data_IF_114847467610
#
_entry.id   IF_114847467610
#
_cell.length_a   1.000
_cell.length_b   1.000
_cell.length_c   1.000
_cell.angle_alpha   90.00
_cell.angle_beta   90.00
_cell.angle_gamma   90.00
#
_symmetry.space_group_name_H-M   'P 1'
#
loop_
_entity.id
_entity.type
_entity.pdbx_description
1 polymer ?
#
# COMPACT_ATOMS: atom_id res chain seq x y z
N UNK A 1 -20.15 9.42 -6.36
CA UNK A 1 -19.36 8.97 -7.41
C UNK A 1 -19.77 7.30 -7.42
N UNK A 2 -19.58 6.32 -8.47
CA UNK A 2 -19.36 5.31 -8.29
C UNK A 2 -17.83 5.10 -8.58
N UNK A 3 -17.30 3.79 -7.91
CA UNK A 3 -16.09 3.45 -7.89
C UNK A 3 -15.44 3.05 -9.38
N UNK A 4 -14.20 2.96 -9.81
CA UNK A 4 -14.25 2.35 -10.85
C UNK A 4 -13.49 0.91 -10.69
N UNK A 5 -14.27 -0.38 -11.76
CA UNK A 5 -13.37 -1.60 -11.73
C UNK A 5 -12.18 -1.19 -10.99
N UNK A 6 -10.95 -1.04 -11.55
CA UNK A 6 -9.94 -0.57 -10.84
C UNK A 6 -9.24 -0.61 -9.35
N UNK A 7 -10.33 0.06 -9.12
CA UNK A 7 -10.65 1.06 -7.76
C UNK A 7 -10.34 -0.02 -6.61
N UNK A 8 -11.85 -1.07 -6.93
CA UNK A 8 -12.61 -2.09 -6.32
C UNK A 8 -11.20 -2.86 -6.40
N UNK A 9 -10.99 -3.69 -7.49
CA UNK A 9 -9.58 -4.79 -7.64
C UNK A 9 -8.51 -4.07 -7.10
N UNK A 10 -8.17 -3.00 -7.01
CA UNK A 10 -6.94 -2.45 -5.92
C UNK A 10 -7.44 -2.74 -4.78
N UNK A 11 -8.41 -2.15 -4.03
CA UNK A 11 -8.92 -2.18 -2.71
C UNK A 11 -9.21 -4.25 -2.23
N UNK A 12 -9.37 -4.73 -3.13
CA UNK A 12 -9.81 -6.31 -2.75
C UNK A 12 -8.11 -6.96 -2.70
N UNK A 13 -7.22 -6.24 -3.72
CA UNK A 13 -6.17 -6.89 -3.68
C UNK A 13 -5.11 -6.17 -2.47
N UNK A 14 -5.51 -5.22 -2.06
CA UNK A 14 -4.66 -4.59 -0.98
C UNK A 14 -5.46 -5.57 0.19
N UNK A 15 -6.27 -5.21 0.48
CA UNK A 15 -6.95 -6.23 1.64
C UNK A 15 -6.38 -7.57 1.59
N UNK A 16 -6.97 -8.21 0.46
CA UNK A 16 -5.89 -9.81 0.77
C UNK A 16 -4.66 -10.04 0.80
N UNK A 17 -4.02 -8.71 0.23
CA UNK A 17 -2.49 -8.57 0.35
C UNK A 17 -1.55 -8.08 1.58
N UNK A 18 -2.65 -7.60 2.79
CA UNK A 18 -2.36 -7.11 4.22
C UNK A 18 -2.89 -8.43 5.16
N UNK A 19 -3.93 -9.09 4.66
CA UNK A 19 -4.53 -9.76 5.48
C UNK A 19 -3.64 -11.37 5.38
N UNK A 20 -3.09 -11.16 3.93
CA UNK A 20 -1.94 -12.70 3.50
C UNK A 20 -0.75 -12.28 4.39
N UNK A 21 -0.08 -11.13 4.37
CA UNK A 21 1.00 -10.86 5.17
C UNK A 21 0.92 -10.60 6.46
N UNK A 22 0.08 -10.49 6.81
CA UNK A 22 -0.23 -10.44 8.66
C UNK A 22 0.39 -11.53 9.03
N UNK A 23 -0.36 -12.78 8.68
CA UNK A 23 -0.66 -14.05 8.99
C UNK A 23 0.96 -14.56 9.22
N UNK A 24 2.25 -14.30 8.39
CA UNK A 24 3.62 -14.54 8.68
C UNK A 24 4.27 -14.15 10.02
N UNK A 25 3.70 -13.19 10.38
CA UNK A 25 4.09 -12.43 11.97
C UNK A 25 4.19 -13.73 12.84
N UNK A 26 3.66 -14.99 13.07
CA UNK A 26 3.45 -15.95 13.48
C UNK A 26 4.20 -16.94 13.35
N UNK A 27 4.73 -16.74 11.89
CA UNK A 27 6.11 -17.84 11.92
C UNK A 27 7.00 -17.54 12.33
N UNK A 28 8.40 -18.36 12.81
CA UNK A 28 9.47 -17.76 13.91
C UNK A 28 10.66 -18.01 12.29
N UNK A 29 11.66 -17.27 12.64
CA UNK A 29 12.35 -16.92 11.81
C UNK A 29 13.09 -18.66 11.13
N UNK A 30 13.52 -19.84 11.92
CA UNK A 30 13.86 -20.93 11.76
C UNK A 30 13.02 -21.58 11.33
N UNK A 31 11.94 -21.69 10.86
CA UNK A 31 10.56 -21.95 10.04
C UNK A 31 9.93 -21.53 8.51
N UNK A 32 10.84 -20.19 8.84
CA UNK A 32 9.90 -19.38 7.33
C UNK A 32 10.78 -19.61 6.08
N UNK A 33 12.15 -20.06 6.02
CA UNK A 33 12.38 -20.95 4.61
C UNK A 33 11.90 -22.00 4.14
N UNK A 34 11.72 -22.84 5.17
CA UNK A 34 10.63 -24.10 4.97
C UNK A 34 9.45 -23.50 4.70
N UNK A 35 8.63 -22.86 5.22
CA UNK A 35 7.33 -22.44 5.06
C UNK A 35 7.12 -21.62 3.89
N UNK A 36 7.73 -20.52 3.69
CA UNK A 36 8.58 -20.09 2.33
C UNK A 36 8.23 -20.99 0.73
N UNK A 37 9.23 -22.06 1.11
CA UNK A 37 9.50 -22.87 0.00
C UNK A 37 8.36 -23.82 0.00
N UNK A 38 7.65 -24.04 0.95
CA UNK A 38 6.21 -25.04 0.50
C UNK A 38 5.39 -24.26 0.00
N UNK A 39 5.41 -23.03 0.04
CA UNK A 39 4.23 -21.74 -0.52
C UNK A 39 2.77 -22.49 -0.18
N UNK A 40 2.75 -22.92 1.08
CA UNK A 40 0.96 -22.94 1.69
C UNK A 40 0.87 -21.70 2.62
N UNK A 41 -0.62 -21.24 2.14
CA UNK A 41 -1.10 -20.43 2.74
C UNK A 41 -1.42 -20.38 4.25
N UNK A 42 -0.98 -19.76 5.15
CA UNK A 42 -1.50 -19.79 6.46
C UNK A 42 -3.05 -20.49 6.92
N UNK A 43 -3.31 -20.77 7.89
CA UNK A 43 -4.60 -21.06 8.11
C UNK A 43 -5.72 -20.06 8.53
N UNK A 44 -6.75 -20.32 7.90
CA UNK A 44 -7.83 -19.14 7.86
C UNK A 44 -8.44 -19.21 9.60
N UNK A 45 -8.76 -17.65 10.66
CA UNK A 45 -9.23 -16.51 9.30
C UNK A 45 -8.06 -15.65 9.19
N UNK A 46 -8.09 -15.24 8.05
CA UNK A 46 -6.75 -14.39 7.83
C UNK A 46 -7.42 -12.68 7.84
N UNK A 47 -7.13 -12.11 9.11
CA UNK A 47 -7.53 -10.56 9.13
C UNK A 47 -6.92 -9.71 8.51
N UNK A 48 -7.37 -8.60 8.66
CA UNK A 48 -6.69 -7.09 7.88
C UNK A 48 -6.60 -6.28 8.76
N UNK A 49 -5.45 -5.68 9.03
CA UNK A 49 -5.15 -4.80 9.47
C UNK A 49 -5.12 -2.97 9.50
N UNK A 50 -4.84 -1.88 10.03
CA UNK A 50 -4.83 -0.56 9.67
C UNK A 50 -4.67 -0.38 7.81
N UNK A 51 -3.94 -1.33 7.59
CA UNK A 51 -3.73 -0.98 5.63
C UNK A 51 -5.18 -0.96 5.31
N UNK A 52 -5.74 -1.65 5.32
CA UNK A 52 -7.32 -2.20 4.85
C UNK A 52 -7.96 -1.23 5.55
N UNK A 53 -8.34 -0.76 6.88
CA UNK A 53 -9.08 0.24 7.40
C UNK A 53 -9.24 1.66 6.65
N UNK A 54 -7.86 2.35 6.56
CA UNK A 54 -7.40 2.94 6.31
C UNK A 54 -8.06 3.54 4.93
N UNK A 55 -7.45 2.47 4.10
CA UNK A 55 -7.79 1.99 2.34
C UNK A 55 -9.61 1.96 2.39
N UNK A 56 -10.23 1.53 3.24
CA UNK A 56 -11.70 1.67 3.38
C UNK A 56 -12.18 2.93 3.36
N UNK A 57 -11.28 3.97 4.46
CA UNK A 57 -11.94 4.95 4.56
C UNK A 57 -11.62 5.74 3.55
N UNK A 58 -10.47 5.64 2.70
CA UNK A 58 -9.92 6.43 1.62
C UNK A 58 -10.65 6.16 0.77
N UNK A 59 -10.68 5.26 0.27
CA UNK A 59 -11.92 4.77 -1.15
C UNK A 59 -13.60 5.29 -0.61
N UNK A 60 -14.30 5.38 0.33
CA UNK A 60 -15.18 5.28 0.68
C UNK A 60 -15.34 7.35 1.02
N UNK A 61 -14.32 7.82 1.17
CA UNK A 61 -14.28 9.45 0.89
C UNK A 61 -13.81 9.73 -0.32
N UNK A 62 -13.81 8.99 -1.17
CA UNK A 62 -13.65 9.63 -2.95
C UNK A 62 -14.70 9.11 -3.43
N UNK A 63 -16.18 8.01 -2.77
CA UNK A 63 -16.99 7.63 -3.63
C UNK A 63 -18.09 8.89 -3.30
N UNK A 64 -17.43 9.31 -2.14
CA UNK A 64 -18.56 10.66 -1.64
C UNK A 64 -18.44 12.05 -2.42
N UNK A 65 -16.70 12.40 -2.29
CA UNK A 65 -16.29 13.65 -2.46
C UNK A 65 -16.37 13.68 -3.91
N UNK A 66 -15.25 12.80 -4.55
CA UNK A 66 -15.01 12.58 -5.77
C UNK A 66 -13.36 13.27 -5.81
N UNK A 67 -12.51 13.39 -4.41
CA UNK A 67 -11.78 14.20 -4.61
C UNK A 67 -11.08 14.02 -2.99
N UNK A 68 -9.85 13.93 -2.89
CA UNK A 68 -9.47 14.61 -1.40
C UNK A 68 -9.99 15.67 -0.96
N UNK A 69 -10.50 15.78 0.00
CA UNK A 69 -11.05 16.87 0.98
C UNK A 69 -10.37 16.78 2.37
N UNK A 70 -9.22 17.30 2.55
CA UNK A 70 -8.38 16.94 3.82
C UNK A 70 -8.81 16.79 5.05
N UNK A 71 -9.25 17.98 5.12
CA UNK A 71 -10.26 18.36 6.55
C UNK A 71 -11.40 17.11 7.24
N UNK A 72 -11.97 16.58 6.14
CA UNK A 72 -12.60 15.52 6.52
C UNK A 72 -12.61 14.22 6.47
N UNK A 73 -11.12 13.78 5.45
CA UNK A 73 -10.39 12.71 5.39
C UNK A 73 -9.92 12.95 6.61
N UNK A 74 -9.25 13.66 7.42
CA UNK A 74 -8.92 13.80 8.68
C UNK A 74 -9.44 12.96 9.52
N UNK A 75 -10.54 13.80 9.64
CA UNK A 75 -11.19 13.52 10.47
C UNK A 75 -12.08 11.88 10.48
N UNK A 76 -12.75 11.48 9.11
CA UNK A 76 -12.96 9.82 8.70
C UNK A 76 -11.68 9.17 9.36
N UNK A 77 -10.64 9.32 9.10
CA UNK A 77 -9.46 8.30 9.49
C UNK A 77 -9.55 8.57 11.35
N UNK A 78 -9.36 9.45 12.02
CA UNK A 78 -9.76 9.17 13.17
C UNK A 78 -10.64 8.88 14.00
N UNK A 79 -12.28 8.75 13.15
CA UNK A 79 -13.53 8.21 13.17
C UNK A 79 -13.13 6.50 13.05
N UNK A 80 -13.05 5.93 12.07
CA UNK A 80 -12.25 4.42 11.92
C UNK A 80 -11.31 3.99 13.38
N UNK A 81 -10.31 4.97 13.24
CA UNK A 81 -9.65 4.45 14.70
C UNK A 81 -10.50 3.90 15.92
N UNK A 82 -11.53 5.34 16.06
CA UNK A 82 -12.29 5.03 17.44
C UNK A 82 -12.71 4.37 17.24
N UNK A 83 -13.63 4.00 16.18
CA UNK A 83 -14.27 2.18 16.12
C UNK A 83 -13.50 1.44 15.94
N UNK A 84 -12.70 1.07 15.49
CA UNK A 84 -11.67 -0.16 15.33
C UNK A 84 -10.17 0.20 15.95
N UNK A 85 -9.72 0.38 17.35
CA UNK A 85 -8.39 0.99 17.74
C UNK A 85 -7.61 -0.40 17.62
N UNK A 86 -8.28 -1.70 17.61
CA UNK A 86 -7.45 -3.10 17.53
C UNK A 86 -6.96 -3.11 16.62
N UNK A 87 -7.09 -2.62 15.04
CA UNK A 87 -6.63 -3.21 13.70
C UNK A 87 -5.03 -3.05 13.83
N UNK A 88 -4.17 -2.73 14.56
CA UNK A 88 -2.51 -2.64 14.85
C UNK A 88 -1.95 -1.71 14.10
N UNK A 89 -2.59 -0.61 14.14
CA UNK A 89 -1.95 1.05 14.24
C UNK A 89 -0.74 1.07 14.52
N UNK A 90 -0.41 1.70 13.71
CA UNK A 90 1.41 2.20 14.54
C UNK A 90 1.71 2.73 15.05
N UNK A 91 2.45 2.49 16.28
CA UNK A 91 2.75 3.55 17.38
C UNK A 91 2.41 5.10 17.42
N UNK A 92 2.84 5.58 16.11
CA UNK A 92 2.47 7.39 16.37
C UNK A 92 1.36 7.50 16.09
N UNK A 93 0.43 6.60 15.09
CA UNK A 93 -0.57 6.59 15.02
C UNK A 93 -1.76 6.99 16.10
N UNK A 94 -1.33 6.16 16.74
CA UNK A 94 -2.50 6.28 17.77
C UNK A 94 -2.47 7.56 18.75
N UNK A 95 -1.25 8.62 18.77
CA UNK A 95 -1.35 9.71 19.46
C UNK A 95 -2.42 10.37 18.06
N UNK A 96 -1.73 10.68 16.98
CA UNK A 96 -2.38 11.55 15.99
C UNK A 96 -3.56 11.12 15.50
N UNK A 97 -4.49 10.46 15.54
CA UNK A 97 -5.20 9.90 15.12
C UNK A 97 -6.31 10.29 16.57
N UNK A 98 -5.94 9.50 17.50
CA UNK A 98 -6.49 10.29 18.65
C UNK A 98 -6.87 11.82 19.01
N UNK A 99 -5.92 12.51 19.21
CA UNK A 99 -5.75 14.34 18.85
C UNK A 99 -6.66 14.86 17.89
N UNK A 100 -6.87 14.19 16.53
CA UNK A 100 -7.49 14.95 15.23
C UNK A 100 -9.39 14.38 15.89
N UNK A 101 -9.54 13.36 15.89
CA UNK A 101 -10.70 12.47 16.71
C UNK A 101 -10.65 13.63 17.93
N UNK A 102 -10.23 14.52 18.82
CA UNK A 102 -10.15 15.11 20.10
C UNK A 102 -10.30 16.59 19.35
N UNK A 103 -10.53 16.79 18.13
CA UNK A 103 -10.81 18.33 17.77
C UNK A 103 -9.48 19.11 17.21
N UNK A 104 -8.17 18.61 17.46
CA UNK A 104 -7.21 18.98 17.38
C UNK A 104 -7.01 19.47 15.77
N UNK A 105 -6.57 20.31 15.74
CA UNK A 105 -5.90 20.39 13.81
C UNK A 105 -4.73 19.47 13.14
N UNK A 106 -5.19 18.68 12.23
CA UNK A 106 -4.15 17.57 11.75
C UNK A 106 -2.99 18.06 11.06
N UNK A 107 -2.93 19.68 10.77
CA UNK A 107 -1.89 20.11 9.98
C UNK A 107 -0.85 20.06 11.22
N UNK A 108 -1.25 20.90 12.45
CA UNK A 108 -0.49 20.71 13.48
C UNK A 108 -0.06 19.53 14.49
N UNK A 109 -0.96 18.80 14.32
CA UNK A 109 -0.63 17.57 14.57
C UNK A 109 0.71 16.86 14.25
N UNK A 110 -0.12 16.48 12.71
CA UNK A 110 1.19 15.54 12.17
C UNK A 110 2.47 16.37 11.60
N UNK A 111 2.68 18.00 11.44
CA UNK A 111 3.58 18.45 11.43
C UNK A 111 4.83 18.29 12.32
N UNK A 112 3.99 18.05 13.75
CA UNK A 112 4.62 18.18 15.27
C UNK A 112 5.41 16.98 15.16
N UNK A 113 5.14 15.92 14.91
CA UNK A 113 5.61 14.50 15.28
C UNK A 113 7.21 14.65 14.66
N UNK A 114 7.98 13.73 15.55
CA UNK A 114 9.30 13.38 15.74
C UNK A 114 10.21 14.98 15.91
N UNK A 115 9.85 16.04 16.70
CA UNK A 115 10.67 16.96 17.10
C UNK A 115 10.33 18.36 15.85
N UNK A 116 8.89 18.12 14.48
CA UNK A 116 8.66 19.07 13.87
C UNK A 116 8.75 18.67 12.68
N UNK A 117 9.77 16.98 12.32
CA UNK A 117 9.85 16.74 11.43
C UNK A 117 8.80 16.17 10.60
N UNK A 118 7.68 16.00 11.00
CA UNK A 118 6.54 14.46 10.52
C UNK A 118 7.16 13.00 10.60
N UNK A 119 6.16 12.54 10.29
CA UNK A 119 6.18 11.26 10.26
C UNK A 119 6.90 10.92 8.98
N UNK A 120 7.90 10.10 8.76
CA UNK A 120 8.54 9.34 7.61
C UNK A 120 8.03 7.81 7.02
N UNK A 121 6.70 7.59 8.13
CA UNK A 121 6.60 6.18 8.06
C UNK A 121 6.07 5.65 7.07
N UNK A 122 5.54 4.73 6.11
CA UNK A 122 4.92 3.98 5.40
C UNK A 122 3.28 3.96 5.39
N UNK A 123 2.51 4.34 6.17
CA UNK A 123 1.19 4.20 6.75
C UNK A 123 0.77 5.43 5.66
N UNK A 124 1.04 6.30 4.91
CA UNK A 124 0.55 6.72 3.87
C UNK A 124 0.56 6.31 2.18
N UNK A 125 1.50 4.88 2.27
CA UNK A 125 1.94 4.73 1.07
C UNK A 125 0.80 3.32 1.06
N UNK A 126 1.04 2.42 2.38
CA UNK A 126 0.34 1.36 2.80
C UNK A 126 -1.53 1.56 2.05
N UNK A 127 -2.12 2.34 1.97
CA UNK A 127 -3.36 2.39 2.08
C UNK A 127 -3.84 3.04 0.44
N UNK A 128 -3.08 3.51 -0.16
CA UNK A 128 -3.38 4.60 -1.33
C UNK A 128 -3.19 4.48 -2.80
N UNK A 129 -3.10 2.98 -2.88
CA UNK A 129 -2.84 2.10 -4.50
C UNK A 129 -4.66 1.94 -5.05
N UNK A 130 -5.33 2.34 -4.53
CA UNK A 130 -6.80 2.15 -4.56
C UNK A 130 -7.17 3.66 -5.35
N UNK A 131 -6.46 4.39 -4.67
CA UNK A 131 -6.61 6.16 -4.80
C UNK A 131 -5.74 6.64 -6.48
N UNK A 132 -4.88 6.04 -6.66
CA UNK A 132 -4.14 5.54 -7.72
C UNK A 132 -4.88 5.32 -9.04
N UNK A 133 -5.58 4.24 -8.54
CA UNK A 133 -6.69 3.17 -9.96
C UNK A 133 -7.64 4.51 -9.81
N UNK A 134 -8.17 5.08 -8.92
CA UNK A 134 -9.46 5.55 -9.14
C UNK A 134 -9.01 7.39 -10.55
N UNK A 135 -7.96 7.77 -10.49
CA UNK A 135 -7.98 8.60 -11.00
C UNK A 135 -6.44 8.67 -12.06
N UNK A 136 -6.66 6.95 -12.43
CA UNK A 136 -5.45 6.95 -13.35
C UNK A 136 -5.53 7.25 -14.81
N UNK A 137 -6.86 7.85 -15.11
CA UNK A 137 -6.59 8.73 -16.42
C UNK A 137 -5.67 9.82 -16.30
N UNK A 138 -5.76 10.42 -15.35
CA UNK A 138 -4.75 11.83 -15.09
C UNK A 138 -3.70 11.37 -14.03
N UNK A 139 -2.12 11.31 -14.64
CA UNK A 139 -0.74 10.81 -13.29
C UNK A 139 -0.84 12.59 -12.93
N UNK A 140 -0.95 13.72 -13.38
CA UNK A 140 -0.74 14.63 -12.51
C UNK A 140 -1.83 14.81 -11.49
N UNK A 141 -3.01 14.54 -11.49
CA UNK A 141 -4.22 14.76 -10.52
C UNK A 141 -3.76 13.42 -9.56
N UNK A 142 -3.07 12.05 -10.16
CA UNK A 142 -2.85 10.92 -9.08
C UNK A 142 -1.91 11.54 -8.32
N UNK A 143 -0.72 12.01 -8.72
CA UNK A 143 0.43 12.82 -8.04
C UNK A 143 -0.24 13.72 -6.62
N UNK A 144 -0.83 14.81 -6.89
CA UNK A 144 -1.67 15.87 -5.96
C UNK A 144 -2.66 14.78 -5.13
N UNK A 145 -3.45 13.96 -5.60
CA UNK A 145 -4.57 13.51 -4.87
C UNK A 145 -3.73 12.63 -3.84
N UNK A 146 -2.76 12.08 -4.17
CA UNK A 146 -1.87 11.26 -3.42
C UNK A 146 -1.26 11.80 -2.49
N UNK A 147 -0.52 13.30 -2.42
CA UNK A 147 -0.01 14.11 -1.26
C UNK A 147 -1.01 14.36 -1.14
N UNK A 148 -2.36 14.83 -1.07
CA UNK A 148 -3.43 15.65 -0.54
C UNK A 148 -3.75 14.63 0.70
N UNK A 149 -3.59 13.27 0.61
CA UNK A 149 -4.26 12.30 1.66
C UNK A 149 -2.93 12.05 2.37
N UNK A 150 -1.93 12.08 1.73
CA UNK A 150 -0.33 11.53 2.97
C UNK A 150 -0.50 12.38 4.13
N UNK A 151 -0.49 13.64 3.46
CA UNK A 151 -0.49 14.81 4.71
C UNK A 151 -1.13 15.02 5.85
N UNK A 152 -2.72 14.22 5.66
CA UNK A 152 -3.65 14.03 6.51
C UNK A 152 -2.67 13.55 8.26
N UNK A 153 -2.08 12.68 7.24
CA UNK A 153 -1.39 11.65 8.51
C UNK A 153 0.14 11.50 8.71
N UNK A 154 0.92 11.71 7.52
CA UNK A 154 2.40 12.11 7.41
C UNK A 154 2.99 12.87 6.82
N UNK A 155 3.61 14.15 7.67
CA UNK A 155 4.25 15.21 6.78
C UNK A 155 5.12 15.20 6.33
N UNK A 156 6.46 14.12 6.81
CA UNK A 156 7.60 14.07 6.03
C UNK A 156 7.43 14.06 4.70
N UNK A 157 8.42 15.00 3.92
CA UNK A 157 8.52 14.92 2.64
C UNK A 157 8.72 12.98 1.96
N UNK A 158 9.57 12.28 2.79
CA UNK A 158 9.56 10.83 2.46
C UNK A 158 8.42 9.89 2.42
N UNK A 159 7.75 10.04 3.29
CA UNK A 159 6.30 9.40 3.53
C UNK A 159 5.58 10.03 2.34
N UNK A 160 4.98 11.43 2.25
CA UNK A 160 4.38 11.85 0.82
C UNK A 160 4.97 11.35 -0.47
N UNK A 161 5.98 11.17 -0.66
CA UNK A 161 6.66 11.02 -2.15
C UNK A 161 6.86 9.05 -1.59
N UNK A 162 6.82 8.28 -0.74
CA UNK A 162 6.13 6.64 -1.01
C UNK A 162 4.63 6.86 -1.51
N UNK A 163 3.50 7.67 -0.71
CA UNK A 163 2.13 7.12 -1.38
C UNK A 163 2.20 8.15 -2.87
N UNK A 164 2.84 8.96 -3.30
CA UNK A 164 2.60 9.20 -4.37
C UNK A 164 3.26 8.91 -4.90
N UNK A 165 4.45 7.85 -5.12
CA UNK A 165 5.18 6.26 -5.58
C UNK A 165 4.15 5.53 -6.08
N UNK A 166 3.55 5.02 -4.83
CA UNK A 166 2.69 3.61 -4.81
C UNK A 166 0.88 3.91 -5.81
N UNK A 167 0.99 4.96 -5.63
CA UNK A 167 -0.06 5.62 -6.48
C UNK A 167 -0.57 5.88 -7.81
N UNK A 168 1.25 6.46 -7.93
CA UNK A 168 1.48 6.50 -9.23
C UNK A 168 1.45 4.81 -10.07
N UNK A 169 2.23 4.08 -9.86
CA UNK A 169 2.30 2.63 -9.95
C UNK A 169 0.93 2.09 -10.39
N UNK A 170 0.23 2.26 -9.38
CA UNK A 170 -1.27 1.35 -9.28
C UNK A 170 -1.81 1.88 -10.45
N UNK A 171 -2.05 3.56 -10.44
CA UNK A 171 -2.44 4.33 -11.69
C UNK A 171 -1.91 3.54 -13.53
N UNK A 172 -0.67 3.20 -13.64
CA UNK A 172 0.05 2.75 -14.66
C UNK A 172 -0.41 1.27 -14.59
N UNK A 173 -0.06 0.51 -14.03
CA UNK A 173 -0.94 -0.78 -13.71
C UNK A 173 -2.50 -0.80 -14.30
N UNK A 174 -3.19 0.00 -13.62
CA UNK A 174 -4.81 0.06 -13.71
C UNK A 174 -4.88 0.59 -15.60
N UNK A 175 -3.92 1.12 -16.12
CA UNK A 175 -4.07 1.87 -17.60
C UNK A 175 -3.50 0.47 -18.34
N UNK A 176 -2.75 -0.14 -18.01
CA UNK A 176 -2.19 -1.28 -18.78
C UNK A 176 -3.35 -3.00 -19.04
N UNK A 177 -4.59 -1.97 -18.25
CA UNK A 177 -5.71 -3.41 -18.41
C UNK A 177 -5.88 -3.90 -19.93
N UNK A 178 -6.32 -5.20 -19.95
CA UNK A 178 -6.60 -5.60 -21.08
C UNK A 178 -4.89 -5.50 -22.57
N UNK A 179 -3.97 -5.20 -21.99
CA UNK A 179 -2.87 -4.84 -22.93
C UNK A 179 -1.88 -5.31 -22.60
N UNK A 180 -0.76 -4.55 -22.62
CA UNK A 180 0.91 -5.69 -22.59
C UNK A 180 1.07 -4.87 -21.59
N UNK A 181 1.77 -5.19 -20.22
CA UNK A 181 2.20 -5.00 -18.70
C UNK A 181 3.38 -3.95 -19.08
N UNK A 182 3.97 -2.83 -18.67
CA UNK A 182 4.96 -2.24 -18.54
C UNK A 182 6.29 -3.40 -18.02
N UNK A 183 7.13 -3.85 -18.23
CA UNK A 183 8.31 -4.55 -17.78
C UNK A 183 8.63 -3.63 -16.32
N UNK A 184 9.12 -4.61 -15.62
CA UNK A 184 10.07 -4.16 -14.10
C UNK A 184 10.42 -2.84 -14.01
N UNK A 185 11.88 -2.69 -15.01
CA UNK A 185 12.83 -1.22 -15.46
C UNK A 185 11.72 -0.16 -16.02
N UNK A 186 10.94 -0.95 -16.93
CA UNK A 186 9.70 0.39 -17.30
C UNK A 186 9.13 1.49 -16.12
N UNK A 187 8.31 0.48 -15.68
CA UNK A 187 7.43 1.20 -14.51
C UNK A 187 8.16 1.81 -13.73
N UNK A 188 8.82 1.17 -12.77
CA UNK A 188 10.02 1.65 -12.20
C UNK A 188 10.49 3.14 -12.46
N UNK A 189 10.80 2.91 -13.87
CA UNK A 189 11.69 4.50 -13.95
C UNK A 189 10.75 5.24 -14.46
N UNK A 190 9.41 5.24 -14.88
CA UNK A 190 8.47 5.69 -14.88
C UNK A 190 7.89 6.84 -13.99
N UNK A 191 7.71 5.69 -12.73
CA UNK A 191 7.20 6.41 -11.41
C UNK A 191 8.52 7.15 -10.94
N UNK A 192 9.92 6.68 -10.77
CA UNK A 192 10.73 7.45 -10.38
C UNK A 192 10.74 8.67 -11.12
N UNK A 193 10.86 8.56 -12.27
CA UNK A 193 10.83 9.83 -13.45
C UNK A 193 9.55 11.24 -13.01
N UNK A 194 8.87 11.09 -11.89
CA UNK A 194 7.81 11.47 -11.93
C UNK A 194 7.75 12.14 -10.17
N UNK A 195 8.84 11.83 -9.11
CA UNK A 195 8.96 11.91 -7.84
C UNK A 195 9.71 13.55 -7.84
N UNK A 196 9.74 13.78 -6.78
CA UNK A 196 10.74 14.44 -6.39
C UNK A 196 12.20 14.00 -5.88
N UNK A 197 13.30 14.72 -5.64
CA UNK A 197 14.36 14.25 -5.30
C UNK A 197 14.15 13.84 -4.00
N UNK A 198 14.70 12.26 -3.40
CA UNK A 198 14.35 12.04 -2.51
C UNK A 198 14.77 10.72 -2.10
N UNK A 199 15.24 9.73 -1.15
CA UNK A 199 15.17 8.07 -0.70
C UNK A 199 14.76 7.02 -1.15
N UNK A 200 12.96 7.57 -1.16
CA UNK A 200 12.60 6.46 -2.44
C UNK A 200 12.56 6.74 -4.04
N UNK A 201 12.71 7.61 -4.10
CA UNK A 201 13.15 7.70 -5.55
C UNK A 201 14.72 7.17 -5.92
N UNK A 202 15.49 7.31 -5.59
CA UNK A 202 16.91 6.72 -5.16
C UNK A 202 16.71 5.20 -5.10
N UNK A 203 15.98 4.73 -4.06
CA UNK A 203 15.64 3.27 -4.04
C UNK A 203 14.74 2.79 -5.12
N UNK A 204 13.66 3.67 -6.10
CA UNK A 204 12.98 2.90 -7.42
C UNK A 204 14.04 3.24 -8.15
N UNK A 205 14.95 3.99 -8.72
CA UNK A 205 16.23 3.74 -9.30
C UNK A 205 16.97 2.91 -9.17
N UNK A 206 17.36 2.49 -8.10
CA UNK A 206 18.03 0.91 -7.95
C UNK A 206 17.38 -0.35 -8.39
N UNK A 207 16.07 0.02 -7.83
CA UNK A 207 14.84 -1.22 -8.23
C UNK A 207 14.84 -1.46 -9.42
N UNK A 208 15.08 -0.65 -10.38
CA UNK A 208 14.60 -0.60 -11.90
C UNK A 208 16.16 -0.87 -12.43
N UNK A 209 17.42 -0.54 -11.62
CA UNK A 209 18.59 -1.12 -12.28
C UNK A 209 18.98 -2.68 -11.91
N UNK A 210 18.34 -3.20 -11.16
CA UNK A 210 18.36 -4.73 -10.18
C UNK A 210 18.34 -5.71 -11.76
N UNK A 211 19.39 -6.38 -11.85
CA UNK A 211 19.23 -7.36 -12.93
C UNK A 211 17.95 -8.43 -12.83
N UNK A 212 17.50 -9.28 -13.64
CA UNK A 212 16.22 -9.60 -14.12
C UNK A 212 16.68 -11.00 -13.03
N UNK A 213 17.68 -11.33 -12.80
CA UNK A 213 17.42 -12.79 -11.97
C UNK A 213 17.99 -12.63 -10.59
N UNK A 214 18.40 -10.92 -10.29
CA UNK A 214 17.81 -10.54 -8.59
C UNK A 214 17.32 -11.43 -8.11
N UNK A 215 17.68 -12.35 -7.38
CA UNK A 215 16.92 -12.94 -6.17
C UNK A 215 16.11 -12.13 -4.85
N UNK A 216 14.77 -12.10 -4.25
CA UNK A 216 14.23 -11.50 -3.68
C UNK A 216 14.83 -11.28 -2.27
N UNK A 217 15.66 -11.53 -1.89
CA UNK A 217 16.91 -11.60 -0.65
C UNK A 217 17.61 -10.28 -0.72
N UNK A 218 18.34 -10.81 -1.95
CA UNK A 218 19.06 -9.96 -1.99
C UNK A 218 18.61 -8.11 -2.86
N UNK A 219 17.44 -8.15 -3.81
CA UNK A 219 16.27 -6.85 -3.38
C UNK A 219 16.05 -6.36 -2.11
N UNK A 220 15.38 -7.13 -1.66
CA UNK A 220 15.65 -6.80 0.17
C UNK A 220 16.62 -6.11 0.92
N UNK A 221 17.65 -6.78 0.99
CA UNK A 221 18.77 -6.05 0.97
C UNK A 221 19.02 -4.91 0.88
N UNK A 222 18.93 -4.22 -0.32
CA UNK A 222 19.39 -3.03 -1.19
C UNK A 222 18.80 -2.08 -0.85
N UNK A 223 16.93 -2.87 -1.01
CA UNK A 223 15.93 -1.37 -1.02
C UNK A 223 15.00 -1.67 0.17
N UNK A 224 15.33 -1.84 1.00
CA UNK A 224 14.69 -2.45 1.88
C UNK A 224 13.66 -3.44 1.91
N UNK A 225 12.87 -3.73 3.10
CA UNK A 225 11.74 -4.59 3.36
C UNK A 225 11.03 -4.03 4.41
N UNK A 226 10.60 -2.99 4.29
CA UNK A 226 9.80 -2.51 5.32
C UNK A 226 10.13 -2.96 7.26
N UNK A 227 11.15 -2.98 7.17
CA UNK A 227 11.75 -3.97 8.13
C UNK A 227 12.03 -2.16 9.35
N UNK A 228 12.07 -0.94 8.73
CA UNK A 228 12.48 0.31 9.80
C UNK A 228 10.93 1.12 9.77
N UNK A 229 9.69 0.31 9.10
CA UNK A 229 8.34 0.76 9.14
C UNK A 229 8.16 2.81 8.67
N UNK A 230 9.30 2.55 7.24
CA UNK A 230 9.36 3.93 6.79
C UNK A 230 9.02 3.98 5.34
N UNK A 231 8.92 5.07 4.53
CA UNK A 231 8.63 5.11 3.18
C UNK A 231 10.04 4.38 2.71
N UNK A 232 11.13 4.86 2.56
CA UNK A 232 11.97 4.50 1.75
C UNK A 232 12.71 3.00 1.97
N UNK A 233 12.18 2.60 3.29
CA UNK A 233 12.84 1.27 3.44
C UNK A 233 11.39 0.31 2.83
N UNK A 234 10.28 0.60 2.97
CA UNK A 234 9.15 -0.28 2.23
C UNK A 234 8.87 0.05 0.63
N UNK A 235 8.95 0.97 0.38
CA UNK A 235 8.18 1.51 -0.99
C UNK A 235 8.69 0.85 -2.26
N UNK A 236 10.39 1.19 -1.91
CA UNK A 236 10.74 0.51 -3.69
C UNK A 236 10.96 -1.10 -3.45
N UNK A 237 11.16 -1.68 -2.17
CA UNK A 237 10.89 -2.98 -2.64
C UNK A 237 9.83 -3.25 -2.72
N UNK A 238 8.54 -3.02 -1.84
CA UNK A 238 7.47 -3.89 -2.44
C UNK A 238 6.87 -3.28 -4.29
N UNK A 239 7.16 -2.07 -4.72
CA UNK A 239 7.07 -1.90 -6.24
C UNK A 239 8.23 -2.24 -6.76
N UNK A 240 9.02 -2.86 -6.56
CA UNK A 240 10.06 -4.05 -7.20
C UNK A 240 9.44 -5.27 -7.14
N UNK A 241 8.67 -5.53 -6.04
CA UNK A 241 8.03 -6.97 -6.04
C UNK A 241 6.90 -6.73 -7.35
N UNK A 242 5.80 -5.92 -7.12
CA UNK A 242 4.96 -5.65 -7.68
C UNK A 242 4.77 -5.34 -9.51
N UNK A 243 5.87 -4.42 -9.53
CA UNK A 243 6.45 -4.94 -11.24
C UNK A 243 7.35 -5.77 -11.47
N UNK A 244 7.49 -6.64 -10.79
CA UNK A 244 8.07 -7.99 -11.20
C UNK A 244 6.69 -9.08 -11.60
N UNK A 245 5.68 -9.08 -11.45
CA UNK A 245 4.56 -9.75 -11.34
C UNK A 245 3.12 -8.98 -11.85
N UNK A 246 2.92 -8.24 -12.69
CA UNK A 246 2.09 -7.23 -12.70
C UNK A 246 0.55 -8.45 -13.09
N UNK A 247 1.46 -9.35 -13.67
CA UNK A 247 -0.03 -10.87 -14.01
C UNK A 247 -0.28 -11.35 -13.33
N UNK A 248 0.17 -11.46 -12.38
CA UNK A 248 -0.04 -12.35 -11.64
C UNK A 248 0.06 -12.23 -10.23
N UNK A 249 -1.02 -11.78 -9.51
CA UNK A 249 -1.26 -11.25 -7.77
C UNK A 249 -0.37 -12.25 -7.01
N UNK A 250 -0.69 -13.79 -7.07
CA UNK A 250 -0.29 -14.67 -6.25
C UNK A 250 1.10 -14.58 -6.20
N UNK A 251 1.81 -15.04 -7.26
CA UNK A 251 3.49 -14.75 -7.66
C UNK A 251 3.78 -13.65 -7.01
N UNK A 252 3.45 -12.45 -7.06
CA UNK A 252 3.58 -10.80 -6.29
C UNK A 252 3.79 -11.19 -4.84
N UNK A 253 2.51 -11.86 -4.06
CA UNK A 253 2.49 -11.77 -2.59
C UNK A 253 3.57 -12.71 -2.32
N UNK A 254 3.74 -14.15 -3.26
CA UNK A 254 4.98 -14.86 -2.69
C UNK A 254 6.04 -13.85 -2.40
N UNK A 255 6.19 -13.80 -3.61
CA UNK A 255 7.71 -12.78 -3.82
C UNK A 255 7.81 -11.78 -2.90
N UNK A 256 6.99 -10.88 -2.50
CA UNK A 256 6.84 -9.89 -1.76
C UNK A 256 7.31 -10.38 -0.27
N UNK A 257 6.53 -11.08 -0.04
CA UNK A 257 6.94 -12.20 1.20
C UNK A 257 8.12 -12.93 1.71
N UNK A 258 8.62 -13.31 0.70
CA UNK A 258 10.16 -13.48 0.71
C UNK A 258 11.08 -12.47 1.25
N UNK A 259 11.20 -11.04 1.09
CA UNK A 259 11.46 -10.46 1.34
C UNK A 259 11.78 -10.04 2.85
N UNK A 260 10.94 -10.56 3.67
CA UNK A 260 10.55 -10.65 5.46
C UNK A 260 10.54 -9.03 6.17
N UNK A 261 10.05 -9.28 6.79
CA UNK A 261 10.03 -7.36 6.96
C UNK A 261 8.66 -6.90 7.64
N UNK A 262 8.49 -5.91 7.04
CA UNK A 262 6.74 -5.24 7.29
C UNK A 262 5.79 -6.18 6.47
N UNK A 263 5.44 -7.39 6.54
CA UNK A 263 5.07 -8.24 5.54
C UNK A 263 3.56 -8.03 4.94
N UNK A 264 2.75 -7.39 6.10
CA UNK A 264 0.96 -7.19 5.94
C UNK A 264 1.48 -5.84 4.71
N UNK A 265 2.24 -4.59 5.39
CA UNK A 265 2.23 -3.44 4.40
C UNK A 265 3.22 -3.91 3.16
N UNK A 266 4.26 -4.47 3.42
CA UNK A 266 4.50 -4.79 1.86
C UNK A 266 3.66 -5.57 0.74
N UNK A 267 2.70 -6.42 1.29
CA UNK A 267 2.22 -6.78 0.65
C UNK A 267 1.28 -6.68 -0.18
N UNK A 268 0.44 -5.94 1.05
CA UNK A 268 -0.89 -4.52 0.56
C UNK A 268 -0.40 -3.52 -0.53
N UNK A 269 0.84 -2.67 -0.53
CA UNK A 269 1.09 -2.42 -1.42
C UNK A 269 1.02 -2.75 -2.58
N UNK A 270 1.96 -4.21 -3.36
CA UNK A 270 2.18 -5.08 -4.06
C UNK A 270 0.91 -5.38 -4.30
N UNK A 271 0.22 -6.05 -3.69
CA UNK A 271 -1.18 -6.53 -4.04
C UNK A 271 -2.31 -5.73 -4.25
N UNK A 272 -2.12 -4.28 -4.23
CA UNK A 272 -2.79 -3.23 -4.47
C UNK A 272 -2.63 -2.83 -5.78
N UNK A 273 -1.42 -3.14 -6.31
CA UNK A 273 -0.60 -2.37 -7.51
C UNK A 273 -1.20 -3.61 -8.52
N UNK A 274 -0.61 -4.58 -8.00
CA UNK A 274 -1.18 -5.94 -9.23
C UNK A 274 -2.65 -5.89 -9.59
N UNK A 275 -3.46 -5.92 -8.53
CA UNK A 275 -4.83 -5.99 -8.68
C UNK A 275 -5.84 -4.66 -9.20
N UNK A 276 -4.83 -3.62 -9.21
CA UNK A 276 -5.49 -2.60 -10.45
C UNK A 276 -5.28 -3.18 -11.80
N UNK A 277 -4.34 -3.64 -12.31
CA UNK A 277 -4.54 -4.37 -13.43
C UNK A 277 -5.03 -5.69 -13.00
N UNK A 278 -5.00 -6.83 -12.34
CA UNK A 278 -5.80 -8.05 -12.54
C UNK A 278 -6.70 -8.50 -12.06
N UNK A 279 -7.53 -7.55 -11.07
CA UNK A 279 -8.72 -7.84 -10.17
C UNK A 279 -7.73 -9.28 -9.40
N UNK A 280 -8.70 -10.10 -8.65
CA UNK A 280 -8.22 -11.11 -8.49
C UNK A 280 -8.68 -12.45 -9.48
N UNK A 281 -7.76 -12.17 -10.24
CA UNK A 281 -8.18 -13.44 -11.31
C UNK A 281 -6.70 -14.06 -11.13
N UNK A 282 -7.11 -15.37 -11.30
CA UNK A 282 -5.92 -16.25 -10.68
C UNK A 282 -5.60 -16.58 -9.28
N UNK A 283 -6.29 -15.61 -8.86
CA UNK A 283 -6.05 -15.65 -6.79
C UNK A 283 -6.37 -17.22 -7.00
N UNK A 284 -6.50 -18.28 -6.11
CA UNK A 284 -7.05 -19.31 -5.68
C UNK A 284 -8.28 -18.83 -4.82
N UNK A 285 -9.45 -19.83 -4.82
CA UNK A 285 -10.41 -19.04 -4.22
C UNK A 285 -11.08 -19.29 -2.93
N UNK A 286 -9.93 -19.96 -2.23
CA UNK A 286 -9.95 -20.22 -0.70
C UNK A 286 -8.91 -18.93 -0.53
N UNK A 287 -7.89 -18.05 -0.83
CA UNK A 287 -7.79 -16.94 -0.19
C UNK A 287 -8.45 -16.21 0.04
N UNK A 288 -9.30 -15.33 -0.78
CA UNK A 288 -10.28 -14.34 -0.61
C UNK A 288 -11.41 -15.14 0.65
N UNK A 289 -11.59 -16.68 0.47
CA UNK A 289 -12.20 -17.21 1.56
C UNK A 289 -12.09 -17.17 2.93
N UNK A 290 -10.73 -16.87 2.97
CA UNK A 290 -9.99 -17.58 4.27
C UNK A 290 -10.29 -15.69 4.90
N UNK A 291 -10.03 -14.73 3.71
CA UNK A 291 -9.64 -13.28 4.53
C UNK A 291 -11.32 -13.22 5.24
N UNK A 292 -10.99 -11.88 6.32
CA UNK A 292 -12.13 -11.82 7.21
C UNK A 292 -12.78 -10.49 5.80
N UNK A 293 -13.99 -10.91 5.74
CA UNK A 293 -14.99 -9.88 4.38
C UNK A 293 -14.81 -8.37 4.88
N UNK A 294 -14.76 -7.76 3.90
CA UNK A 294 -14.63 -6.20 3.70
C UNK A 294 -16.44 -6.01 4.04
N UNK A 295 -16.69 -4.35 4.28
CA UNK A 295 -17.60 -3.94 4.36
C UNK A 295 -19.17 -3.99 3.32
N UNK A 296 -19.96 -4.54 3.62
CA UNK A 296 -21.41 -4.60 2.66
C UNK A 296 -21.05 -3.44 1.46
N UNK A 297 -20.74 -2.21 1.94
CA UNK A 297 -21.04 -1.30 0.96
C UNK A 297 -19.58 -0.95 -0.23
N UNK A 298 -18.88 -1.73 -0.07
CA UNK A 298 -17.42 -2.32 -0.64
C UNK A 298 -18.14 -2.76 -2.36
N UNK A 299 -19.27 -3.69 -2.13
CA UNK A 299 -19.88 -4.61 -3.20
C UNK A 299 -21.00 -3.44 -3.73
N UNK A 300 -21.82 -1.89 -3.03
CA UNK A 300 -22.39 -1.25 -3.46
C UNK A 300 -22.12 -0.43 -4.43
N UNK A 301 -20.85 -0.04 -4.70
CA UNK A 301 -20.38 1.12 -4.83
C UNK A 301 -19.46 0.64 -6.85
#
# INVERSE_FOLDING_TARGET
MRATVPTLDSLQGLALGDAFGDRWFSVSPDEAPAALAARLPRPAPWHWTDDTAMALVLVRHLVHNGEVVQDALAREFAGEYAAEYGRKYGPSMHGVLRDIGAGADWRTVTAQQFGGQGSYGNGAAMRVAPLGAWFSDDLDTVARQAELQALTTHFHPEAVTGAVAVALAAALAARSRGGRPPGRAELLTEVAGRLPDSDVRSGLRTAARLPGHTTVRHAATVLGSGFQISAPDTVPFALWSAAGQLDSLPEALWQTLEGWGDMDTTCAIAAGVVAARTGLTGVPAAWPAAREDLPGWVAEV
#
